data_IF_050438385870
#
_entry.id   IF_050438385870
#
_cell.length_a   1.000
_cell.length_b   1.000
_cell.length_c   1.000
_cell.angle_alpha   90.00
_cell.angle_beta   90.00
_cell.angle_gamma   90.00
#
_symmetry.space_group_name_H-M   'P 1'
#
loop_
_entity.id
_entity.type
_entity.pdbx_description
1 polymer ?
#
# COMPACT_ATOMS: atom_id res chain seq x y z
N UNK A 1 -20.38 12.89 -16.66
CA UNK A 1 -19.63 12.85 -14.97
C UNK A 1 -19.43 14.52 -15.16
N UNK A 2 -19.80 15.55 -14.82
CA UNK A 2 -19.18 16.96 -14.68
C UNK A 2 -19.37 17.32 -13.25
N UNK A 3 -18.26 18.26 -13.20
CA UNK A 3 -17.81 18.66 -12.04
C UNK A 3 -17.24 17.22 -10.25
N UNK A 4 -16.16 17.17 -11.05
CA UNK A 4 -15.46 16.60 -9.84
C UNK A 4 -14.37 17.61 -9.34
N UNK A 5 -14.86 17.84 -7.55
CA UNK A 5 -14.39 18.86 -6.88
C UNK A 5 -12.71 17.96 -6.73
N UNK A 6 -11.88 18.78 -6.67
CA UNK A 6 -10.36 18.84 -6.39
C UNK A 6 -10.28 18.85 -5.19
N UNK A 7 -11.16 19.29 -4.45
CA UNK A 7 -11.70 18.99 -2.91
C UNK A 7 -11.69 17.70 -2.10
N UNK A 8 -12.29 16.95 -3.59
CA UNK A 8 -12.59 15.61 -2.95
C UNK A 8 -11.19 14.21 -3.30
N UNK A 9 -9.92 15.20 -3.60
CA UNK A 9 -9.48 14.68 -3.82
C UNK A 9 -8.20 14.52 -2.73
N UNK A 10 -8.73 12.94 -1.85
CA UNK A 10 -7.48 12.88 -0.77
C UNK A 10 -6.15 12.42 -1.18
N UNK A 11 -5.38 13.38 -0.58
CA UNK A 11 -3.88 13.46 -0.92
C UNK A 11 -3.27 12.10 0.10
N UNK A 12 -2.99 11.58 -1.04
CA UNK A 12 -2.43 10.20 -0.17
C UNK A 12 -0.65 10.35 0.55
N UNK A 13 -0.78 10.59 1.36
CA UNK A 13 0.68 10.68 2.31
C UNK A 13 1.52 9.59 2.16
N UNK A 14 2.90 9.68 1.86
CA UNK A 14 3.66 9.21 1.55
C UNK A 14 3.87 7.56 2.77
N UNK A 15 4.16 6.09 2.63
CA UNK A 15 4.26 5.66 3.34
C UNK A 15 6.01 5.10 4.06
N UNK A 16 6.35 5.20 5.24
CA UNK A 16 8.05 4.62 5.32
C UNK A 16 7.80 3.53 5.45
N UNK A 17 9.42 3.04 4.86
CA UNK A 17 9.57 1.76 4.92
C UNK A 17 9.23 1.05 6.32
N UNK A 18 9.47 1.75 7.22
CA UNK A 18 8.71 0.63 8.81
C UNK A 18 7.69 0.83 8.78
N UNK A 19 6.67 1.88 8.18
CA UNK A 19 5.06 2.08 8.17
C UNK A 19 4.28 0.68 7.09
N UNK A 20 4.82 0.29 6.16
CA UNK A 20 4.84 -0.78 5.28
C UNK A 20 4.83 -2.16 5.81
N UNK A 21 5.82 -2.28 6.73
CA UNK A 21 6.20 -3.37 7.32
C UNK A 21 5.68 -3.46 8.59
N UNK A 22 5.24 -2.82 9.33
CA UNK A 22 4.20 -2.49 9.83
C UNK A 22 2.73 -2.71 9.88
N UNK A 23 2.26 -2.39 8.59
CA UNK A 23 1.23 -2.50 7.98
C UNK A 23 0.90 -4.29 7.39
N UNK A 24 2.02 -4.29 7.27
CA UNK A 24 2.08 -6.08 6.82
C UNK A 24 1.81 -6.79 8.17
N UNK A 25 2.46 -6.56 9.28
CA UNK A 25 2.21 -7.31 10.08
C UNK A 25 1.43 -7.14 10.92
N UNK A 26 0.51 -6.14 11.06
CA UNK A 26 -0.57 -6.01 11.77
C UNK A 26 -2.12 -6.50 11.30
N UNK A 27 -1.87 -6.42 9.69
CA UNK A 27 -2.49 -7.88 8.80
C UNK A 27 -2.10 -9.38 9.13
N UNK A 28 -1.10 -9.47 9.78
CA UNK A 28 -0.53 -11.01 9.89
C UNK A 28 -0.40 -12.14 9.23
N UNK A 29 0.15 -11.67 8.31
CA UNK A 29 0.49 -12.06 6.53
C UNK A 29 2.13 -11.64 6.34
N UNK A 30 2.67 -13.21 6.00
CA UNK A 30 4.18 -13.24 5.47
C UNK A 30 4.39 -12.24 4.40
N UNK A 31 5.74 -11.87 3.96
CA UNK A 31 5.76 -11.28 2.81
C UNK A 31 5.50 -11.31 1.51
N UNK A 32 5.41 -12.87 0.95
CA UNK A 32 4.91 -13.38 0.18
C UNK A 32 3.00 -13.16 0.09
N UNK A 33 2.59 -13.48 0.65
CA UNK A 33 1.45 -13.39 1.05
C UNK A 33 0.83 -11.82 0.71
N UNK A 34 1.46 -11.14 1.49
CA UNK A 34 1.21 -9.41 1.11
C UNK A 34 1.43 -9.40 -0.24
N UNK A 35 2.91 -9.70 -0.78
CA UNK A 35 3.05 -9.32 -2.28
C UNK A 35 1.85 -10.32 -3.44
N UNK A 36 1.23 -11.20 -2.73
CA UNK A 36 0.34 -11.60 -3.60
C UNK A 36 -1.00 -11.02 -3.49
N UNK A 37 -1.27 -10.26 -2.72
CA UNK A 37 -2.61 -9.69 -1.94
C UNK A 37 -2.80 -8.12 -3.66
N UNK A 38 -1.52 -8.14 -2.75
CA UNK A 38 -0.75 -6.30 -3.48
C UNK A 38 -0.65 -6.38 -5.10
N UNK A 39 -1.01 -8.03 -5.63
CA UNK A 39 -0.64 -7.89 -7.21
C UNK A 39 1.03 -7.96 -7.52
N UNK A 40 1.75 -7.80 -6.93
CA UNK A 40 3.34 -7.44 -6.76
C UNK A 40 4.15 -8.22 -6.64
N UNK A 41 5.27 -8.13 -7.15
CA UNK A 41 6.39 -9.18 -6.06
C UNK A 41 7.01 -9.36 -4.87
N UNK A 42 7.09 -10.30 -4.14
CA UNK A 42 7.73 -10.34 -2.72
C UNK A 42 8.95 -9.49 -2.84
N UNK A 43 10.13 -9.63 -3.98
CA UNK A 43 11.20 -8.62 -4.24
C UNK A 43 10.62 -6.70 -3.93
N UNK A 44 9.64 -6.70 -4.63
CA UNK A 44 8.86 -5.45 -4.98
C UNK A 44 8.55 -4.63 -3.27
N UNK A 45 7.60 -5.53 -2.57
CA UNK A 45 7.70 -5.68 -0.68
C UNK A 45 9.21 -5.51 -0.30
N UNK A 46 9.57 -6.54 0.42
CA UNK A 46 11.27 -6.22 0.43
C UNK A 46 11.88 -4.87 0.25
N UNK A 47 12.07 -5.00 -1.35
CA UNK A 47 12.41 -3.26 -1.00
C UNK A 47 11.72 -1.66 -0.71
N UNK A 48 10.13 -2.17 -0.99
CA UNK A 48 9.56 -1.03 -0.20
C UNK A 48 9.58 -1.32 1.77
N UNK A 49 9.72 -2.27 2.26
CA UNK A 49 10.19 -2.39 3.69
C UNK A 49 11.05 -2.08 3.99
N UNK A 50 12.27 -2.28 3.08
CA UNK A 50 13.74 -1.90 3.42
C UNK A 50 14.43 -0.44 2.75
N UNK A 51 12.96 0.39 2.35
CA UNK A 51 13.20 1.66 1.98
C UNK A 51 14.41 1.58 0.90
N UNK A 52 15.27 0.98 -0.07
CA UNK A 52 15.31 0.61 -1.14
C UNK A 52 14.70 1.37 -2.25
N UNK A 53 13.66 1.13 -2.28
CA UNK A 53 12.58 1.59 -3.37
C UNK A 53 11.28 1.95 -2.07
N UNK A 54 10.90 3.29 -3.10
CA UNK A 54 9.22 4.14 -2.41
C UNK A 54 8.18 3.55 -3.62
N UNK A 55 7.06 3.02 -2.63
CA UNK A 55 5.75 3.11 -3.27
C UNK A 55 5.40 4.28 -3.69
N UNK A 56 4.42 4.45 -5.08
CA UNK A 56 4.09 6.06 -5.85
C UNK A 56 2.87 5.38 -6.45
N UNK A 57 2.63 6.51 -6.82
CA UNK A 57 1.56 6.48 -7.71
C UNK A 57 0.46 5.46 -7.51
N UNK A 58 -0.04 4.48 -8.04
CA UNK A 58 -0.84 3.40 -7.59
C UNK A 58 -0.50 2.43 -6.91
N UNK A 59 0.46 2.31 -6.48
CA UNK A 59 1.10 1.25 -5.28
C UNK A 59 0.76 2.21 -4.67
N UNK A 60 1.40 3.31 -3.93
CA UNK A 60 1.36 4.21 -2.91
C UNK A 60 -0.64 4.16 -2.57
N UNK A 61 -1.35 4.61 -3.24
CA UNK A 61 -2.81 4.55 -3.49
C UNK A 61 -3.58 3.14 -2.67
N UNK A 62 -2.99 2.14 -3.39
CA UNK A 62 -3.25 0.74 -3.00
C UNK A 62 -3.11 0.29 -1.16
N UNK A 63 -1.76 0.75 -1.28
CA UNK A 63 -1.33 0.46 -0.14
C UNK A 63 -2.06 1.30 1.71
N UNK A 64 -2.48 2.87 0.96
CA UNK A 64 -3.37 3.61 1.53
C UNK A 64 -4.91 2.96 1.96
N UNK A 65 -5.41 2.69 0.70
CA UNK A 65 -6.36 1.69 0.81
C UNK A 65 -6.58 0.66 1.87
N UNK A 66 -5.30 0.15 1.71
CA UNK A 66 -5.00 -1.39 2.52
C UNK A 66 -4.80 -0.88 4.16
N UNK A 67 -4.34 0.32 4.14
CA UNK A 67 -3.82 0.48 5.55
C UNK A 67 -5.18 1.21 6.12
N UNK A 68 -6.28 1.24 5.39
CA UNK A 68 -7.77 2.31 5.90
C UNK A 68 -8.64 0.74 6.32
N UNK A 69 -8.59 0.16 4.85
CA UNK A 69 -9.75 -0.92 5.22
C UNK A 69 -8.97 -2.50 5.37
N UNK A 70 -7.79 -2.76 5.13
CA UNK A 70 -7.41 -4.30 5.57
C UNK A 70 -6.93 -4.84 3.92
N UNK A 71 -7.22 -6.37 4.12
CA UNK A 71 -6.66 -6.53 2.68
C UNK A 71 -8.16 -7.65 2.24
N UNK A 72 -8.97 -7.28 3.02
CA UNK A 72 -10.18 -8.03 2.40
C UNK A 72 -11.03 -7.31 1.34
N UNK A 73 -10.50 -5.76 1.19
CA UNK A 73 -10.97 -4.86 0.10
C UNK A 73 -10.25 -5.18 -1.06
N UNK A 74 -8.97 -6.34 -1.28
CA UNK A 74 -8.53 -6.51 -2.01
C UNK A 74 -9.27 -8.59 -2.83
N UNK A 75 -10.29 -8.99 -2.16
CA UNK A 75 -10.58 -10.21 -2.49
C UNK A 75 -11.96 -9.91 -2.82
#
# INVERSE_FOLDING_TARGET
>A
MRTFDKACLTSVQDLQPVEIKALREKLKVSQPVFAHYLNTSVSTVQKWESGAKRPNGISLKLLSIVQKHGLEVLL
#
